data_IF_790463857388
#
_entry.id   IF_790463857388
#
_cell.length_a   1.000
_cell.length_b   1.000
_cell.length_c   1.000
_cell.angle_alpha   90.00
_cell.angle_beta   90.00
_cell.angle_gamma   90.00
#
_symmetry.space_group_name_H-M   'P 1'
#
loop_
_entity.id
_entity.type
_entity.pdbx_description
1 polymer ?
#
# COMPACT_ATOMS: atom_id res chain seq x y z
N UNK A 1 -7.93 4.81 -14.18
CA UNK A 1 -8.14 5.44 -12.73
C UNK A 1 -8.04 6.51 -12.68
N UNK A 2 -6.56 6.96 -12.73
CA UNK A 2 -6.27 8.58 -12.52
C UNK A 2 -6.75 9.28 -12.93
N UNK A 3 -7.66 9.31 -14.31
CA UNK A 3 -8.34 10.39 -15.09
C UNK A 3 -9.44 10.98 -14.17
N UNK A 4 -10.46 9.44 -14.00
CA UNK A 4 -11.69 9.55 -13.84
C UNK A 4 -11.42 9.71 -12.07
N UNK A 5 -10.59 9.47 -11.21
CA UNK A 5 -10.61 10.08 -9.60
C UNK A 5 -10.30 11.39 -9.86
N UNK A 6 -9.36 11.83 -10.19
CA UNK A 6 -8.97 13.61 -10.32
C UNK A 6 -10.04 13.98 -11.11
N UNK A 7 -11.00 13.92 -11.63
CA UNK A 7 -12.22 14.09 -12.18
C UNK A 7 -13.36 14.13 -11.17
N UNK A 8 -13.41 13.21 -10.53
CA UNK A 8 -14.75 13.22 -9.38
C UNK A 8 -14.26 13.88 -8.29
N UNK A 9 -12.58 13.56 -7.65
CA UNK A 9 -12.24 14.25 -6.41
C UNK A 9 -12.20 15.59 -6.75
N UNK A 10 -12.06 16.14 -7.43
CA UNK A 10 -11.30 17.97 -7.70
C UNK A 10 -12.34 18.24 -8.38
N UNK A 11 -13.24 17.83 -9.13
CA UNK A 11 -14.20 18.83 -10.00
C UNK A 11 -15.53 18.93 -10.20
N UNK A 12 -16.67 17.37 -9.47
CA UNK A 12 -17.46 17.28 -8.79
C UNK A 12 -17.57 17.91 -7.79
N UNK A 13 -18.12 19.11 -7.64
CA UNK A 13 -19.03 19.88 -6.34
C UNK A 13 -20.15 19.61 -5.67
N UNK A 14 -20.97 18.79 -6.95
CA UNK A 14 -22.37 19.14 -6.54
C UNK A 14 -23.22 17.65 -6.51
N UNK A 15 -24.04 16.93 -5.64
CA UNK A 15 -23.91 15.67 -5.42
C UNK A 15 -25.15 15.38 -6.72
N UNK A 16 -25.03 14.21 -7.41
CA UNK A 16 -25.64 13.99 -8.58
C UNK A 16 -26.04 14.55 -9.67
N UNK A 17 -24.89 15.21 -9.85
CA UNK A 17 -24.51 16.41 -10.92
C UNK A 17 -24.39 16.10 -12.13
N UNK A 18 -23.89 14.69 -12.22
CA UNK A 18 -23.78 14.00 -13.75
C UNK A 18 -24.35 12.79 -13.71
N UNK A 19 -24.09 11.94 -15.02
CA UNK A 19 -24.90 10.80 -15.51
C UNK A 19 -23.88 10.02 -16.65
N UNK A 20 -23.63 9.00 -15.96
CA UNK A 20 -23.46 8.15 -17.43
C UNK A 20 -24.25 6.90 -17.36
N UNK A 21 -24.14 6.30 -18.37
CA UNK A 21 -24.88 4.97 -18.69
C UNK A 21 -23.93 3.68 -18.92
N UNK A 22 -23.78 3.04 -17.49
CA UNK A 22 -22.45 2.03 -17.74
C UNK A 22 -22.92 0.87 -18.31
N UNK A 23 -24.21 0.67 -18.84
CA UNK A 23 -24.44 -0.94 -19.46
C UNK A 23 -24.93 -0.72 -20.23
N UNK A 24 -24.97 0.23 -21.72
CA UNK A 24 -24.92 0.46 -22.81
C UNK A 24 -24.44 -0.28 -23.53
N UNK A 25 -23.17 -1.25 -23.31
CA UNK A 25 -22.43 -2.28 -24.18
C UNK A 25 -22.85 -3.26 -23.72
N UNK A 26 -23.72 -4.13 -22.51
CA UNK A 26 -24.13 -5.35 -22.08
C UNK A 26 -25.17 -5.40 -23.31
N UNK A 27 -25.49 -6.04 -24.04
CA UNK A 27 -26.28 -6.27 -25.11
C UNK A 27 -26.82 -8.02 -24.71
N UNK A 28 -26.35 -8.90 -23.93
CA UNK A 28 -26.91 -9.96 -23.30
C UNK A 28 -27.46 -9.75 -21.82
N UNK A 29 -28.17 -10.96 -21.45
CA UNK A 29 -28.97 -10.90 -20.17
C UNK A 29 -29.34 -9.51 -19.76
N UNK A 30 -30.36 -9.13 -20.80
CA UNK A 30 -31.11 -7.90 -20.61
C UNK A 30 -32.63 -8.60 -19.88
N UNK A 31 -33.21 -8.56 -19.26
CA UNK A 31 -34.49 -8.56 -18.78
C UNK A 31 -35.15 -7.73 -19.83
N UNK A 32 -35.08 -6.61 -19.81
CA UNK A 32 -35.88 -5.19 -20.58
C UNK A 32 -34.94 -4.49 -21.25
N UNK A 33 -35.26 -4.14 -22.23
CA UNK A 33 -34.19 -3.62 -23.47
C UNK A 33 -33.59 -1.91 -22.37
N UNK A 34 -34.88 -1.70 -21.55
CA UNK A 34 -34.29 -0.37 -20.66
C UNK A 34 -33.36 -0.21 -19.73
N UNK A 35 -33.40 -1.56 -19.45
CA UNK A 35 -32.39 -1.96 -18.57
C UNK A 35 -30.58 -1.50 -19.10
N UNK A 36 -30.18 -1.54 -20.50
CA UNK A 36 -29.27 -1.53 -21.18
C UNK A 36 -29.05 -0.05 -20.84
N UNK A 37 -29.89 0.75 -21.25
CA UNK A 37 -30.17 2.37 -20.78
C UNK A 37 -30.42 2.83 -20.11
N UNK A 38 -30.20 2.38 -19.04
CA UNK A 38 -30.34 2.74 -18.14
C UNK A 38 -29.39 3.73 -17.19
N UNK A 39 -29.60 4.75 -16.73
CA UNK A 39 -28.60 6.29 -16.17
C UNK A 39 -28.14 5.67 -14.97
N UNK A 40 -27.15 6.27 -14.61
CA UNK A 40 -26.60 6.10 -13.33
C UNK A 40 -25.90 7.40 -12.99
N UNK A 41 -26.76 8.18 -11.71
CA UNK A 41 -25.89 9.40 -11.40
C UNK A 41 -25.02 9.33 -10.61
N UNK A 42 -23.81 10.57 -10.47
CA UNK A 42 -22.48 10.48 -9.66
C UNK A 42 -22.35 11.63 -9.65
N UNK A 43 -21.23 12.08 -8.31
CA UNK A 43 -21.46 11.52 -7.24
C UNK A 43 -22.46 11.64 -6.39
N UNK A 44 -22.77 10.73 -5.71
CA UNK A 44 -23.61 10.59 -4.31
C UNK A 44 -23.36 10.96 -3.39
N UNK A 45 -22.10 11.45 -3.00
CA UNK A 45 -21.82 12.70 -1.84
C UNK A 45 -20.68 13.99 -2.49
N UNK A 46 -21.32 14.52 -2.16
CA UNK A 46 -20.20 15.68 -2.67
C UNK A 46 -18.64 15.31 -2.33
N UNK A 47 -17.50 15.27 -2.70
CA UNK A 47 -16.46 14.66 -2.30
C UNK A 47 -15.52 16.08 -1.62
N UNK A 48 -16.00 17.52 -1.92
CA UNK A 48 -15.14 18.46 -1.01
C UNK A 48 -15.81 18.59 0.69
N UNK A 49 -16.49 17.64 1.18
CA UNK A 49 -17.35 18.01 2.22
C UNK A 49 -16.20 16.99 3.04
N UNK A 50 -15.09 17.14 3.04
CA UNK A 50 -14.27 16.19 4.41
C UNK A 50 -14.01 17.98 5.29
N UNK A 51 -13.63 16.84 6.61
CA UNK A 51 -13.31 17.63 7.62
C UNK A 51 -11.92 18.95 7.00
N UNK A 52 -12.00 19.92 7.96
CA UNK A 52 -10.59 20.98 7.98
C UNK A 52 -9.48 20.50 8.41
N UNK A 53 -9.73 19.17 8.76
CA UNK A 53 -8.29 19.02 9.56
C UNK A 53 -7.71 16.99 8.22
N UNK A 54 -8.51 17.15 7.17
CA UNK A 54 -8.40 15.98 6.90
C UNK A 54 -7.19 15.86 5.88
N UNK A 55 -6.07 14.54 6.05
CA UNK A 55 -5.14 14.56 5.35
C UNK A 55 -5.66 13.70 4.32
N UNK A 56 -6.11 13.92 2.93
CA UNK A 56 -6.54 13.29 1.98
C UNK A 56 -5.46 13.63 0.76
N UNK A 57 -4.79 12.30 0.40
CA UNK A 57 -4.36 12.39 -1.07
C UNK A 57 -4.22 11.72 -1.82
N UNK A 58 -3.40 11.17 -3.28
CA UNK A 58 -3.78 10.37 -3.99
C UNK A 58 -2.14 10.24 -5.10
N UNK A 59 -1.61 9.16 -4.65
CA UNK A 59 -0.57 8.90 -5.86
C UNK A 59 -0.36 8.29 -6.80
N UNK A 60 0.25 8.56 -7.81
CA UNK A 60 0.19 7.91 -9.36
C UNK A 60 1.45 7.34 -9.83
N UNK A 61 1.22 6.09 -10.00
CA UNK A 61 2.43 4.90 -9.93
C UNK A 61 2.30 3.33 -9.44
N UNK A 62 3.21 2.87 -9.69
CA UNK A 62 3.13 1.42 -9.95
C UNK A 62 3.66 1.19 -7.81
N UNK A 63 2.61 0.37 -7.03
CA UNK A 63 2.72 0.36 -6.00
C UNK A 63 4.11 -0.49 -5.41
N UNK A 64 4.84 -1.35 -5.76
CA UNK A 64 6.15 -1.47 -5.66
C UNK A 64 7.30 -0.74 -5.94
N UNK A 65 6.91 0.28 -6.87
CA UNK A 65 8.04 1.40 -6.81
C UNK A 65 7.59 2.80 -6.61
N UNK A 66 6.70 2.90 -5.72
CA UNK A 66 6.34 4.12 -5.29
C UNK A 66 6.74 3.96 -3.69
N UNK A 67 6.11 3.10 -3.29
CA UNK A 67 6.20 2.64 -1.92
C UNK A 67 7.25 1.69 -1.29
N UNK A 68 8.48 2.43 -0.98
CA UNK A 68 9.36 1.67 -0.85
C UNK A 68 10.65 2.19 0.86
N UNK A 69 9.92 3.11 1.51
CA UNK A 69 9.95 3.50 2.54
C UNK A 69 9.69 2.70 3.88
N UNK A 70 10.72 1.92 4.52
CA UNK A 70 10.30 1.07 5.77
C UNK A 70 9.99 1.52 6.80
N UNK A 71 8.66 0.62 7.66
CA UNK A 71 8.23 1.24 9.16
C UNK A 71 7.90 2.72 8.59
N UNK A 72 6.85 3.02 7.50
CA UNK A 72 6.18 4.36 7.23
C UNK A 72 4.72 4.26 7.67
N UNK A 73 3.71 3.00 7.45
CA UNK A 73 2.33 3.16 7.42
C UNK A 73 1.94 2.73 8.71
N UNK A 74 0.92 3.20 9.46
CA UNK A 74 0.29 2.31 10.47
C UNK A 74 -0.60 1.83 10.24
N UNK A 75 -1.46 1.57 9.03
CA UNK A 75 -2.41 0.90 8.40
C UNK A 75 -2.34 1.09 6.72
N UNK A 76 -2.47 -0.46 6.54
CA UNK A 76 -2.58 -0.48 4.70
C UNK A 76 -3.93 -1.65 4.75
N UNK A 77 -4.49 -0.86 3.91
CA UNK A 77 -6.02 -1.31 3.07
C UNK A 77 -5.83 -2.00 2.15
N UNK A 78 -6.02 -2.86 1.63
CA UNK A 78 -6.40 -3.65 0.38
C UNK A 78 -7.47 -4.25 -0.04
N UNK A 79 -8.44 -3.56 -1.43
CA UNK A 79 -9.13 -4.09 -1.42
C UNK A 79 -9.41 -4.92 -3.03
N UNK A 80 -10.08 -5.73 -3.69
CA UNK A 80 -9.96 -6.23 -4.80
C UNK A 80 -8.42 -5.76 -5.33
N UNK A 81 -7.54 -5.89 -4.56
CA UNK A 81 -5.88 -5.44 -5.05
C UNK A 81 -4.87 -6.30 -5.11
N UNK A 82 -4.57 -7.50 -4.51
CA UNK A 82 -3.46 -8.53 -4.16
C UNK A 82 -3.20 -9.32 -4.94
N UNK A 83 -4.23 -9.64 -5.99
CA UNK A 83 -4.66 -10.27 -7.32
C UNK A 83 -3.93 -9.23 -8.60
N UNK A 84 -3.80 -8.39 -8.54
CA UNK A 84 -3.45 -7.68 -9.72
C UNK A 84 -2.09 -7.45 -9.91
N UNK A 85 -0.99 -8.49 -9.42
CA UNK A 85 -0.04 -8.80 -9.16
C UNK A 85 0.80 -9.57 -10.33
N UNK A 86 1.57 -9.56 -10.59
CA UNK A 86 3.08 -10.53 -10.95
C UNK A 86 2.94 -11.58 -10.58
N UNK A 87 3.28 -11.20 -8.97
CA UNK A 87 3.82 -11.93 -8.18
C UNK A 87 3.34 -11.01 -6.59
N UNK A 88 2.35 -11.79 -6.25
CA UNK A 88 1.66 -11.34 -4.92
C UNK A 88 2.74 -11.45 -3.68
N UNK A 89 3.43 -11.90 -3.60
CA UNK A 89 4.70 -12.44 -2.91
C UNK A 89 5.74 -10.83 -3.02
N UNK A 90 5.40 -10.28 -3.72
CA UNK A 90 6.58 -9.21 -4.22
C UNK A 90 5.25 -8.04 -2.97
N UNK A 91 4.15 -8.23 -3.73
CA UNK A 91 3.14 -7.04 -2.71
C UNK A 91 3.30 -7.07 -1.12
N UNK A 92 2.90 -8.75 -0.76
CA UNK A 92 3.11 -8.78 0.54
C UNK A 92 4.33 -8.69 1.12
N UNK A 93 5.60 -9.10 0.66
CA UNK A 93 6.74 -8.47 1.04
C UNK A 93 6.55 -7.11 1.53
N UNK A 94 6.38 -5.93 0.54
CA UNK A 94 6.44 -4.13 0.19
C UNK A 94 5.66 -3.99 1.28
N UNK A 95 4.00 -4.76 1.79
CA UNK A 95 2.84 -3.94 2.46
C UNK A 95 3.71 -4.78 3.86
N UNK A 96 4.76 -5.56 4.46
CA UNK A 96 5.29 -5.76 5.60
C UNK A 96 6.87 -4.36 6.12
N UNK A 97 7.29 -4.68 4.68
CA UNK A 97 8.30 -3.61 5.08
C UNK A 97 8.20 -2.18 5.11
N UNK A 98 6.71 -2.26 4.74
CA UNK A 98 6.67 -0.48 5.10
C UNK A 98 5.53 -0.07 5.84
N UNK A 99 4.97 -1.48 6.45
CA UNK A 99 4.58 -0.72 7.89
C UNK A 99 5.13 -0.65 8.60
N UNK A 100 4.90 -0.19 9.92
CA UNK A 100 5.61 0.04 11.24
C UNK A 100 5.42 -0.95 11.90
N UNK A 101 6.00 -1.28 13.54
CA UNK A 101 6.53 -2.56 13.69
C UNK A 101 4.67 -1.99 14.46
N UNK A 102 4.29 -2.87 15.01
CA UNK A 102 2.27 -2.76 15.12
C UNK A 102 1.16 -2.93 14.34
N UNK A 103 1.83 -1.85 13.35
CA UNK A 103 1.17 -1.52 12.10
C UNK A 103 0.33 -2.58 11.40
N UNK A 104 -1.27 -2.38 10.98
CA UNK A 104 -1.73 -3.72 10.46
C UNK A 104 -2.16 -3.42 9.17
N UNK A 105 -2.38 -4.51 8.37
CA UNK A 105 -2.87 -4.69 7.04
C UNK A 105 -4.15 -5.48 7.35
N UNK A 106 -4.99 -4.71 6.53
CA UNK A 106 -6.40 -5.38 5.99
C UNK A 106 -6.34 -5.84 4.47
N UNK A 107 -7.08 -7.07 4.49
CA UNK A 107 -7.89 -7.18 3.15
C UNK A 107 -8.52 -7.50 2.93
N UNK A 108 -9.34 -7.74 1.63
CA UNK A 108 -10.86 -7.74 1.44
C UNK A 108 -10.57 -8.25 0.10
N UNK A 109 -10.64 -9.55 -1.00
CA UNK A 109 -11.02 -9.34 -2.06
C UNK A 109 -11.10 -10.73 -2.87
N UNK A 110 -11.09 -11.35 -3.75
CA UNK A 110 -11.31 -12.56 -4.40
C UNK A 110 -9.12 -13.21 -4.40
N UNK A 111 -9.05 -13.67 -5.12
CA UNK A 111 -7.96 -14.20 -5.87
C UNK A 111 -7.97 -14.32 -7.48
N UNK A 112 -8.40 -13.34 -8.27
CA UNK A 112 -8.72 -13.79 -9.74
C UNK A 112 -7.06 -12.86 -10.56
N UNK A 113 -6.37 -13.44 -10.81
CA UNK A 113 -4.93 -13.13 -10.81
C UNK A 113 -5.14 -12.36 -12.49
N UNK A 114 -4.85 -11.69 -11.90
CA UNK A 114 -4.57 -10.58 -13.49
C UNK A 114 -4.26 -10.65 -15.20
N UNK A 115 -3.14 -11.38 -14.60
CA UNK A 115 -2.05 -12.21 -15.52
C UNK A 115 -2.48 -13.23 -15.89
N UNK A 116 -3.08 -14.38 -15.42
CA UNK A 116 -3.11 -15.73 -15.71
C UNK A 116 -3.55 -15.84 -17.17
N UNK A 117 -4.38 -14.91 -17.98
CA UNK A 117 -4.70 -15.17 -19.43
C UNK A 117 -4.03 -14.21 -20.44
N UNK A 118 -2.97 -13.62 -20.19
CA UNK A 118 -2.37 -13.13 -20.72
C UNK A 118 -1.12 -13.38 -21.59
N UNK A 119 -0.90 -13.59 -22.51
CA UNK A 119 0.21 -14.01 -23.38
C UNK A 119 1.56 -13.19 -22.91
N UNK A 120 2.36 -13.84 -22.96
CA UNK A 120 4.14 -12.88 -22.49
C UNK A 120 3.85 -12.43 -20.88
N UNK A 121 3.18 -12.35 -20.19
CA UNK A 121 3.44 -11.86 -19.03
C UNK A 121 3.62 -13.11 -17.86
N UNK A 122 4.87 -12.85 -17.38
CA UNK A 122 4.68 -13.78 -16.07
C UNK A 122 3.65 -13.77 -14.46
N UNK A 123 3.47 -14.56 -14.06
CA UNK A 123 1.89 -14.52 -13.38
C UNK A 123 2.64 -15.86 -11.94
N UNK A 124 2.40 -15.63 -10.98
CA UNK A 124 2.06 -16.78 -9.60
C UNK A 124 1.00 -16.01 -9.07
N UNK A 125 0.31 -17.40 -9.35
CA UNK A 125 -1.09 -17.91 -8.76
C UNK A 125 -1.05 -18.77 -7.99
N UNK A 126 -0.48 -18.66 -6.69
CA UNK A 126 -0.99 -19.59 -5.63
C UNK A 126 -2.31 -19.36 -5.20
N UNK A 127 -2.51 -20.47 -4.64
CA UNK A 127 -3.96 -20.92 -3.72
C UNK A 127 -3.78 -20.07 -2.62
N UNK A 128 -5.32 -19.81 -1.86
CA UNK A 128 -4.97 -18.55 -0.61
C UNK A 128 -4.34 -19.73 0.54
N UNK A 129 -4.56 -21.29 0.53
CA UNK A 129 -3.83 -21.30 1.66
C UNK A 129 -2.24 -21.33 1.28
N UNK A 130 -1.23 -21.16 0.27
CA UNK A 130 0.05 -20.76 0.39
C UNK A 130 0.47 -19.08 0.26
N UNK A 131 -0.79 -18.27 -0.10
CA UNK A 131 -0.64 -16.68 -0.01
C UNK A 131 -0.70 -17.21 1.65
N UNK A 132 -1.71 -17.27 2.31
CA UNK A 132 -1.91 -17.48 3.60
C UNK A 132 0.03 -17.96 4.62
N UNK A 133 0.27 -19.00 3.88
CA UNK A 133 1.48 -19.31 4.10
C UNK A 133 2.75 -18.50 4.12
N UNK A 134 2.61 -17.80 3.48
CA UNK A 134 3.65 -16.05 2.67
C UNK A 134 3.66 -15.34 4.02
N UNK A 135 2.19 -15.08 4.17
CA UNK A 135 1.73 -14.01 5.10
C UNK A 135 2.56 -14.47 6.30
N UNK A 136 2.55 -15.43 7.04
CA UNK A 136 2.75 -15.97 8.14
C UNK A 136 4.02 -16.33 7.98
N UNK A 137 5.12 -16.29 7.01
CA UNK A 137 6.33 -16.51 6.65
C UNK A 137 7.19 -15.44 6.59
N UNK A 138 6.35 -14.16 6.21
CA UNK A 138 7.35 -13.04 6.40
C UNK A 138 6.87 -12.56 7.76
N UNK A 139 6.47 -13.35 8.92
CA UNK A 139 6.13 -12.71 10.53
C UNK A 139 4.95 -11.83 10.72
N UNK A 140 3.87 -11.73 9.78
CA UNK A 140 2.72 -11.33 9.78
C UNK A 140 2.07 -12.15 11.02
N UNK A 141 0.99 -11.69 12.26
CA UNK A 141 0.16 -12.11 12.90
C UNK A 141 -1.52 -12.12 12.30
N UNK A 142 -1.76 -13.54 12.39
CA UNK A 142 -3.61 -12.79 11.63
C UNK A 142 -4.36 -12.35 12.99
N UNK A 143 -4.95 -11.23 12.94
CA UNK A 143 -5.83 -11.45 14.30
C UNK A 143 -7.20 -11.66 13.72
N UNK A 144 -7.59 -11.71 12.45
CA UNK A 144 -8.57 -12.10 11.98
C UNK A 144 -7.88 -12.80 10.52
N UNK A 145 -9.32 -13.64 10.38
CA UNK A 145 -9.41 -14.33 8.83
C UNK A 145 -11.05 -14.64 8.90
N UNK A 146 -11.57 -14.84 7.75
CA UNK A 146 -13.19 -15.20 7.46
C UNK A 146 -12.68 -15.33 5.78
N UNK A 147 -12.93 -16.77 5.74
CA UNK A 147 -13.61 -17.24 3.76
C UNK A 147 -14.55 -16.64 3.67
N UNK A 148 -15.18 -16.93 2.44
CA UNK A 148 -16.63 -16.91 1.87
C UNK A 148 -17.32 -15.95 1.65
N UNK A 149 -16.59 -14.98 2.36
CA UNK A 149 -17.20 -13.32 1.86
C UNK A 149 -17.80 -12.91 0.71
N UNK A 150 -19.47 -13.34 0.26
CA UNK A 150 -19.49 -12.47 -0.50
C UNK A 150 -19.39 -11.39 -0.60
N UNK A 151 -18.92 -10.81 -2.03
CA UNK A 151 -18.56 -9.52 -2.96
C UNK A 151 -19.41 -9.74 -4.17
N UNK A 152 -19.31 -8.54 -4.88
CA UNK A 152 -19.67 -8.38 -5.81
C UNK A 152 -18.80 -7.12 -6.21
N UNK A 153 -18.72 -7.09 -7.81
CA UNK A 153 -17.76 -5.85 -8.62
C UNK A 153 -18.27 -5.40 -9.60
N UNK A 154 -18.51 -4.01 -9.60
CA UNK A 154 -19.23 -3.25 -10.76
C UNK A 154 -20.04 -4.29 -11.48
N UNK A 155 -21.42 -4.73 -10.59
CA UNK A 155 -22.29 -5.48 -11.30
C UNK A 155 -23.81 -4.72 -12.22
N UNK A 156 -24.05 -5.45 -13.24
CA UNK A 156 -25.59 -4.63 -13.12
C UNK A 156 -26.73 -5.18 -12.43
N UNK A 157 -27.33 -4.79 -11.41
CA UNK A 157 -28.25 -5.57 -10.73
C UNK A 157 -29.33 -6.61 -11.73
N UNK A 158 -29.90 -5.93 -12.70
CA UNK A 158 -30.38 -6.21 -13.29
C UNK A 158 -30.36 -7.31 -14.59
N UNK A 159 -29.37 -7.41 -15.02
CA UNK A 159 -28.43 -8.39 -16.01
C UNK A 159 -29.05 -10.05 -15.22
N UNK A 160 -29.76 -10.26 -16.10
CA UNK A 160 -30.15 -12.09 -15.97
C UNK A 160 -29.01 -13.10 -15.28
N UNK A 161 -27.63 -12.29 -15.61
CA UNK A 161 -26.32 -13.33 -15.16
C UNK A 161 -25.75 -12.65 -14.44
N UNK A 162 -25.46 -12.89 -13.13
CA UNK A 162 -24.61 -12.31 -11.50
C UNK A 162 -23.51 -12.86 -11.39
N UNK A 163 -22.74 -12.55 -11.33
CA UNK A 163 -21.21 -13.14 -10.90
C UNK A 163 -21.12 -12.42 -9.71
N UNK A 164 -20.41 -13.37 -8.50
CA UNK A 164 -20.19 -12.97 -7.21
C UNK A 164 -19.34 -13.87 -6.85
N UNK A 165 -18.07 -13.10 -6.17
CA UNK A 165 -17.43 -13.59 -5.96
C UNK A 165 -17.25 -14.31 -4.06
N UNK A 166 -16.02 -15.32 -3.55
CA UNK A 166 -16.55 -15.66 -2.67
C UNK A 166 -14.79 -14.91 -1.77
N UNK A 167 -14.90 -14.17 -1.33
CA UNK A 167 -13.58 -13.24 -1.11
C UNK A 167 -13.36 -13.84 0.05
N UNK A 168 -11.74 -13.38 0.47
CA UNK A 168 -11.56 -13.67 1.89
C UNK A 168 -11.19 -12.41 2.58
N UNK A 169 -11.35 -12.39 3.54
CA UNK A 169 -11.44 -11.12 4.37
C UNK A 169 -10.31 -11.51 5.65
N UNK A 170 -9.11 -10.56 5.64
CA UNK A 170 -8.32 -10.57 7.04
C UNK A 170 -7.55 -9.81 7.30
N UNK A 171 -7.17 -9.63 8.80
CA UNK A 171 -6.52 -8.41 9.33
C UNK A 171 -5.38 -9.15 10.17
N UNK A 172 -4.49 -8.87 9.53
CA UNK A 172 -2.60 -9.60 9.68
C UNK A 172 -1.91 -7.97 10.83
N UNK A 173 -1.54 -8.13 11.57
CA UNK A 173 -0.72 -7.21 12.57
C UNK A 173 0.84 -7.64 12.08
N UNK A 174 2.13 -6.32 12.08
CA UNK A 174 2.90 -6.83 11.99
C UNK A 174 3.51 -6.60 13.30
N UNK A 175 4.33 -7.58 13.92
CA UNK A 175 4.45 -7.78 15.96
C UNK A 175 5.77 -6.47 15.72
N UNK A 176 5.59 -5.64 16.94
CA UNK A 176 6.65 -4.55 17.63
C UNK A 176 8.13 -5.31 17.65
N UNK A 177 8.68 -4.24 17.02
CA UNK A 177 10.49 -4.70 17.13
C UNK A 177 10.32 -4.92 19.00
N UNK A 178 10.92 -6.47 19.07
CA UNK A 178 11.27 -6.38 20.35
C UNK A 178 12.68 -5.68 21.19
N UNK A 179 12.57 -5.07 22.11
CA UNK A 179 13.63 -4.39 22.64
C UNK A 179 14.22 -5.91 22.87
N UNK A 180 15.51 -6.13 22.29
CA UNK A 180 16.70 -6.95 23.72
C UNK A 180 17.15 -5.99 24.42
N UNK A 181 16.72 -6.22 25.68
CA UNK A 181 17.10 -5.67 27.17
C UNK A 181 17.86 -6.76 27.33
N UNK A 182 18.84 -6.54 27.02
CA UNK A 182 20.21 -7.17 27.14
C UNK A 182 20.47 -7.29 29.00
N UNK A 183 20.12 -8.26 29.38
CA UNK A 183 20.20 -8.48 30.77
C UNK A 183 21.45 -9.13 31.20
N UNK A 184 22.31 -8.01 31.55
CA UNK A 184 23.94 -8.16 31.60
C UNK A 184 24.26 -6.85 31.74
N UNK A 185 23.72 -6.04 32.83
CA UNK A 185 24.85 -5.20 33.56
C UNK A 185 26.01 -5.94 34.11
N UNK A 186 27.39 -5.59 33.51
CA UNK A 186 28.53 -5.92 34.00
C UNK A 186 28.88 -4.72 33.31
N UNK A 187 29.54 -3.63 34.10
CA UNK A 187 30.41 -2.53 33.88
C UNK A 187 31.35 -3.12 33.19
N UNK A 188 31.93 -2.55 32.54
CA UNK A 188 33.38 -2.43 31.96
C UNK A 188 33.63 -1.32 31.11
N UNK A 189 34.44 -0.50 32.55
CA UNK A 189 35.05 1.16 31.53
C UNK A 189 36.24 0.08 32.12
N UNK A 190 37.29 -0.16 31.02
CA UNK A 190 38.33 -0.08 30.53
C UNK A 190 39.01 0.52 29.45
N UNK A 191 39.01 1.80 29.45
CA UNK A 191 39.67 2.57 28.25
C UNK A 191 41.63 1.49 27.92
N UNK A 192 41.02 0.90 26.80
CA UNK A 192 42.39 0.54 26.12
C UNK A 192 42.62 1.48 24.53
N UNK A 193 42.78 2.54 24.64
CA UNK A 193 43.33 3.11 24.24
C UNK A 193 45.41 3.86 24.13
N UNK A 194 46.11 2.70 23.13
CA UNK A 194 47.14 2.39 23.18
C UNK A 194 48.14 2.64 21.70
N UNK A 195 48.07 3.45 21.62
CA UNK A 195 48.52 4.99 20.26
C UNK A 195 49.99 4.99 21.22
N UNK A 196 50.85 4.66 20.74
CA UNK A 196 52.36 4.96 21.07
C UNK A 196 52.63 6.38 21.23
N UNK A 197 53.11 6.94 22.07
CA UNK A 197 54.35 8.05 22.12
C UNK A 197 55.36 8.02 21.35
N UNK A 198 55.20 8.86 20.44
CA UNK A 198 56.41 9.52 19.69
C UNK A 198 57.11 10.95 19.90
N UNK A 199 57.58 11.55 20.73
CA UNK A 199 58.39 12.09 21.15
C UNK A 199 59.58 12.91 19.71
N UNK A 200 59.35 13.95 19.15
CA UNK A 200 60.39 14.72 18.55
C UNK A 200 60.34 16.03 18.76
N UNK A 201 60.99 16.42 19.80
CA UNK A 201 61.00 18.09 20.04
C UNK A 201 62.24 18.48 18.58
N UNK A 202 62.08 20.19 18.94
CA UNK A 202 62.74 21.20 18.31
C UNK A 202 62.76 21.57 17.20
N UNK A 203 61.76 23.39 17.07
CA UNK A 203 62.42 24.42 17.11
C UNK A 203 62.09 24.83 15.60
N UNK A 204 61.11 26.05 15.40
CA UNK A 204 61.57 27.18 15.03
C UNK A 204 60.81 27.61 13.61
N UNK A 205 60.11 29.31 14.14
CA UNK A 205 60.28 30.31 13.53
C UNK A 205 58.93 30.93 12.73
N UNK A 206 58.44 31.78 13.39
CA UNK A 206 58.30 33.28 12.86
C UNK A 206 56.60 33.63 11.89
N UNK A 207 56.28 34.07 12.72
CA UNK A 207 55.79 35.44 11.35
C UNK A 207 54.44 35.75 10.71
N UNK A 208 53.66 36.44 11.09
CA UNK A 208 52.87 37.56 10.38
C UNK A 208 51.70 37.38 9.38
N UNK A 209 50.32 38.02 9.48
CA UNK A 209 50.03 38.28 8.13
C UNK A 209 49.19 37.65 7.60
N UNK A 210 48.04 37.68 7.02
CA UNK A 210 46.86 39.16 7.43
C UNK A 210 45.37 38.66 6.38
N UNK A 211 44.60 38.85 6.84
CA UNK A 211 42.98 39.60 5.92
C UNK A 211 42.32 38.48 4.49
N UNK A 212 41.18 38.66 4.71
CA UNK A 212 40.06 38.67 3.73
C UNK A 212 39.56 37.31 3.56
N UNK A 213 38.23 37.32 3.95
CA UNK A 213 36.88 37.83 2.58
C UNK A 213 37.53 36.59 1.58
N UNK A 214 36.15 35.80 1.30
CA UNK A 214 34.74 36.32 0.73
C UNK A 214 34.03 34.86 0.90
N UNK A 215 32.56 35.04 0.89
CA UNK A 215 31.46 34.16 0.51
C UNK A 215 31.96 32.85 -0.77
N UNK A 216 31.09 32.24 -1.11
CA UNK A 216 30.26 31.64 -1.37
C UNK A 216 29.29 30.50 -0.56
#
# INVERSE_FOLDING_TARGET
MLFASYFVLNKCREVNSFKIYPWVHQYMNNLYSSHQTQDVSFPDVNPSDLPENAQFSMTAGDFLEVYHEHDHWNCIATCFFIDCANNVVQFIETIYKTLKPGGIWINLGPLLYHFSDMPNEDSIEPSYEIVRQVILGFGFKIEKEQTQVKTRYAQNINSMLQCEYNSVYFVCRKPNKQLIVDSKNDMLDINGQSDNIKIDCDNDHLNNHDTHEEAI
#
